data_IF_576785673217
#
_entry.id   IF_576785673217
#
_cell.length_a   1.000
_cell.length_b   1.000
_cell.length_c   1.000
_cell.angle_alpha   90.00
_cell.angle_beta   90.00
_cell.angle_gamma   90.00
#
_symmetry.space_group_name_H-M   'P 1'
#
loop_
_entity.id
_entity.type
_entity.pdbx_description
1 polymer ?
#
# COMPACT_ATOMS: atom_id res chain seq x y z
N UNK A 1 -31.10 36.10 -77.56
CA UNK A 1 -33.11 36.52 -77.27
C UNK A 1 -33.36 35.47 -76.31
N UNK A 2 -34.26 35.66 -75.48
CA UNK A 2 -35.07 34.88 -74.71
C UNK A 2 -34.64 34.10 -73.39
N UNK A 3 -34.72 34.12 -71.86
CA UNK A 3 -35.98 34.14 -71.41
C UNK A 3 -36.12 32.97 -70.83
N UNK A 4 -36.10 32.71 -69.34
CA UNK A 4 -37.36 32.58 -68.02
C UNK A 4 -37.04 30.47 -68.56
N UNK A 5 -37.76 29.93 -67.62
CA UNK A 5 -38.17 29.80 -65.79
C UNK A 5 -37.67 29.09 -65.15
N UNK A 6 -37.98 28.81 -63.62
CA UNK A 6 -38.27 28.22 -63.00
C UNK A 6 -38.28 26.52 -63.07
N UNK A 7 -37.61 25.50 -62.25
CA UNK A 7 -38.18 24.05 -61.75
C UNK A 7 -37.42 23.80 -60.57
N UNK A 8 -38.46 23.35 -59.48
CA UNK A 8 -37.66 23.18 -58.01
C UNK A 8 -37.75 21.63 -57.58
N UNK A 9 -36.44 20.84 -57.11
CA UNK A 9 -36.94 19.92 -56.98
C UNK A 9 -35.85 18.90 -56.21
N UNK A 10 -36.09 18.92 -54.85
CA UNK A 10 -35.19 18.22 -53.98
C UNK A 10 -34.96 16.55 -54.35
N UNK A 11 -34.04 16.09 -54.15
CA UNK A 11 -34.25 14.34 -53.32
C UNK A 11 -33.11 14.04 -52.62
N UNK A 12 -32.83 13.58 -52.00
CA UNK A 12 -31.67 13.60 -50.96
C UNK A 12 -30.82 12.20 -51.02
N UNK A 13 -29.37 12.67 -50.87
CA UNK A 13 -27.94 11.92 -50.55
C UNK A 13 -27.97 10.53 -50.52
N UNK A 14 -27.75 9.40 -50.92
CA UNK A 14 -26.72 8.58 -50.52
C UNK A 14 -25.27 8.09 -51.48
N UNK A 15 -24.02 8.67 -50.96
CA UNK A 15 -22.93 8.17 -51.16
C UNK A 15 -22.40 7.23 -50.05
N UNK A 16 -22.22 6.01 -50.42
CA UNK A 16 -21.68 5.25 -49.46
C UNK A 16 -19.75 5.36 -49.34
N UNK A 17 -19.20 5.53 -48.52
CA UNK A 17 -17.74 5.36 -48.56
C UNK A 17 -16.96 4.66 -47.89
N UNK A 18 -15.91 4.03 -48.52
CA UNK A 18 -15.45 2.81 -47.79
C UNK A 18 -15.24 2.63 -46.48
N UNK A 19 -15.60 1.54 -45.90
CA UNK A 19 -14.76 0.81 -44.71
C UNK A 19 -13.12 1.22 -44.78
N UNK A 20 -12.46 1.90 -43.72
CA UNK A 20 -10.87 1.25 -43.60
C UNK A 20 -10.82 0.93 -42.10
N UNK A 21 -10.62 -0.44 -41.73
CA UNK A 21 -10.31 -0.60 -40.21
C UNK A 21 -8.98 -0.26 -40.39
N UNK A 22 -8.71 0.63 -39.33
CA UNK A 22 -7.68 0.81 -38.46
C UNK A 22 -6.70 0.02 -37.58
N UNK A 23 -5.57 -0.60 -38.08
CA UNK A 23 -4.57 -1.52 -37.15
C UNK A 23 -4.17 -0.76 -35.86
N UNK A 24 -4.09 -2.10 -35.12
CA UNK A 24 -3.64 -1.47 -33.81
C UNK A 24 -2.19 -0.94 -33.51
N UNK A 25 -2.14 -0.23 -33.65
CA UNK A 25 -0.52 -0.43 -34.00
C UNK A 25 -0.20 1.27 -32.90
N UNK A 26 0.20 0.67 -31.76
CA UNK A 26 0.68 2.09 -30.65
C UNK A 26 1.74 2.54 -31.74
N UNK A 27 1.57 4.06 -32.15
CA UNK A 27 2.43 5.29 -32.30
C UNK A 27 2.95 5.84 -30.57
N UNK A 28 4.35 6.00 -30.73
CA UNK A 28 4.96 6.57 -29.59
C UNK A 28 4.82 7.74 -30.48
N UNK A 29 4.81 8.82 -30.13
CA UNK A 29 5.26 9.97 -30.27
C UNK A 29 5.83 10.30 -29.27
N UNK A 30 6.88 11.67 -29.70
CA UNK A 30 8.60 12.06 -28.99
C UNK A 30 7.87 13.34 -27.75
N UNK A 31 8.13 13.37 -26.67
CA UNK A 31 7.08 14.58 -25.75
C UNK A 31 7.71 15.94 -26.68
N UNK A 32 7.40 16.63 -26.84
CA UNK A 32 7.56 18.22 -27.30
C UNK A 32 8.62 19.31 -26.12
N UNK A 33 9.22 19.91 -26.83
CA UNK A 33 10.97 20.49 -26.17
C UNK A 33 10.05 21.63 -25.30
N UNK A 34 10.92 21.61 -23.62
CA UNK A 34 10.19 23.52 -23.49
C UNK A 34 10.24 24.41 -24.07
N UNK A 35 9.24 24.85 -24.14
CA UNK A 35 8.89 26.11 -25.02
C UNK A 35 8.24 26.28 -26.64
N UNK A 36 7.68 24.91 -26.59
CA UNK A 36 7.13 25.11 -28.13
C UNK A 36 5.75 25.51 -27.76
N UNK A 37 5.15 26.42 -28.26
CA UNK A 37 3.40 27.13 -28.66
C UNK A 37 3.40 25.84 -29.60
N UNK A 38 2.75 24.54 -29.64
CA UNK A 38 1.83 23.84 -30.83
C UNK A 38 0.51 23.70 -30.60
N UNK A 39 -0.41 23.07 -31.24
CA UNK A 39 -1.62 22.92 -31.16
C UNK A 39 -1.63 22.02 -29.75
N UNK A 40 -2.25 22.17 -29.05
CA UNK A 40 -2.40 20.98 -27.47
C UNK A 40 -3.77 20.65 -27.87
N UNK A 41 -3.57 18.86 -27.60
CA UNK A 41 -4.29 18.11 -27.08
C UNK A 41 -5.44 18.61 -26.41
N UNK A 42 -6.95 18.48 -26.88
CA UNK A 42 -8.16 19.27 -26.18
C UNK A 42 -8.63 18.16 -26.38
N UNK A 43 -8.90 17.48 -24.93
CA UNK A 43 -9.55 15.85 -24.66
C UNK A 43 -11.24 17.11 -24.26
N UNK A 44 -11.94 17.19 -25.13
CA UNK A 44 -13.50 17.41 -25.26
C UNK A 44 -13.99 16.24 -25.28
N UNK A 45 -13.90 15.83 -24.00
CA UNK A 45 -15.67 14.66 -23.92
C UNK A 45 -17.11 15.53 -24.05
N UNK A 46 -17.01 15.20 -25.34
CA UNK A 46 -18.52 15.82 -25.95
C UNK A 46 -19.96 14.83 -24.99
N UNK A 47 -21.10 15.40 -25.06
CA UNK A 47 -22.18 14.57 -24.28
C UNK A 47 -22.65 13.41 -25.08
N UNK A 48 -21.91 13.69 -26.49
CA UNK A 48 -22.30 12.19 -27.42
C UNK A 48 -21.47 10.97 -26.86
N UNK A 49 -20.22 11.23 -26.59
CA UNK A 49 -19.60 10.26 -26.29
C UNK A 49 -19.57 10.07 -25.11
N UNK A 50 -19.93 10.43 -24.02
CA UNK A 50 -20.62 10.29 -23.06
C UNK A 50 -22.06 8.89 -23.13
N UNK A 51 -22.96 9.22 -24.05
CA UNK A 51 -23.77 8.51 -24.52
C UNK A 51 -23.22 7.16 -25.05
N UNK A 52 -22.22 7.39 -25.95
CA UNK A 52 -21.54 6.13 -26.82
C UNK A 52 -21.38 4.71 -25.70
N UNK A 53 -20.37 6.03 -24.68
CA UNK A 53 -20.14 4.54 -24.53
C UNK A 53 -20.78 4.25 -22.53
N UNK A 54 -21.72 4.45 -22.81
CA UNK A 54 -22.94 3.81 -21.59
C UNK A 54 -22.55 4.93 -20.54
N UNK A 55 -24.23 5.19 -19.86
CA UNK A 55 -23.62 5.20 -18.37
C UNK A 55 -23.12 4.45 -17.57
N UNK A 56 -22.08 4.55 -17.13
CA UNK A 56 -22.07 3.03 -15.68
C UNK A 56 -23.32 3.00 -15.23
N UNK A 57 -24.33 1.43 -15.48
CA UNK A 57 -25.17 1.44 -14.97
C UNK A 57 -24.93 2.16 -13.16
N UNK A 58 -25.62 2.64 -12.68
CA UNK A 58 -26.21 3.27 -11.54
C UNK A 58 -26.09 2.04 -10.73
N UNK A 59 -24.70 1.01 -10.49
CA UNK A 59 -24.91 0.48 -9.17
C UNK A 59 -25.05 0.65 -8.18
N UNK A 60 -26.72 0.68 -7.70
CA UNK A 60 -26.97 0.85 -6.71
C UNK A 60 -26.06 -0.15 -5.61
N UNK A 61 -24.88 0.84 -5.05
CA UNK A 61 -24.28 0.93 -3.89
C UNK A 61 -25.49 0.45 -2.86
N UNK A 62 -26.09 -0.15 -2.51
CA UNK A 62 -26.80 -1.23 -1.46
C UNK A 62 -25.74 -0.65 -0.52
N UNK A 63 -25.78 0.13 1.07
CA UNK A 63 -25.33 0.07 2.25
C UNK A 63 -26.13 -1.64 2.58
N UNK A 64 -25.51 -2.84 2.08
CA UNK A 64 -25.86 -4.02 3.11
C UNK A 64 -25.33 -3.40 4.51
N UNK A 65 -26.35 -3.52 5.47
CA UNK A 65 -26.07 -4.02 6.58
C UNK A 65 -24.87 -5.19 6.95
N UNK A 66 -23.42 -4.92 7.53
CA UNK A 66 -22.36 -5.49 7.39
C UNK A 66 -23.50 -7.03 8.07
N UNK A 67 -23.23 -7.94 7.23
CA UNK A 67 -24.07 -9.12 7.16
C UNK A 67 -23.26 -9.64 8.53
N UNK A 68 -23.29 -10.19 9.65
CA UNK A 68 -22.07 -10.68 10.82
C UNK A 68 -21.56 -12.16 9.85
N UNK A 69 -20.28 -11.29 10.30
CA UNK A 69 -19.31 -12.38 9.44
C UNK A 69 -19.23 -13.64 9.40
N UNK A 70 -19.06 -14.15 8.41
CA UNK A 70 -19.61 -15.35 8.06
C UNK A 70 -19.01 -16.16 8.81
N UNK A 71 -19.07 -16.98 9.93
CA UNK A 71 -18.57 -17.76 11.36
C UNK A 71 -17.82 -18.90 10.36
N UNK A 72 -16.54 -18.51 9.88
CA UNK A 72 -15.73 -19.60 9.54
C UNK A 72 -13.97 -19.18 9.75
N UNK A 73 -13.80 -20.24 10.94
CA UNK A 73 -12.87 -20.42 11.75
C UNK A 73 -12.14 -19.00 12.22
N UNK A 74 -12.66 -18.86 13.33
CA UNK A 74 -12.18 -18.10 14.58
C UNK A 74 -10.83 -18.99 15.45
N UNK A 75 -9.57 -18.32 14.82
CA UNK A 75 -8.41 -19.09 15.14
C UNK A 75 -8.67 -19.26 16.27
N UNK A 76 -8.88 -19.95 16.83
CA UNK A 76 -9.62 -20.25 18.71
C UNK A 76 -8.04 -20.68 19.36
N UNK A 77 -6.83 -20.72 19.07
CA UNK A 77 -5.36 -20.86 19.01
C UNK A 77 -4.92 -20.55 19.33
N UNK A 78 -4.81 -19.21 19.71
CA UNK A 78 -3.53 -18.09 20.41
C UNK A 78 -4.42 -17.97 21.61
N UNK A 79 -3.90 -18.29 22.67
CA UNK A 79 -4.08 -17.36 24.34
C UNK A 79 -3.31 -16.67 24.71
N UNK A 80 -2.69 -15.99 23.79
CA UNK A 80 -1.54 -14.50 24.20
C UNK A 80 -2.34 -13.38 23.87
N UNK A 81 -1.86 -12.50 24.69
CA UNK A 81 -1.94 -11.12 25.09
C UNK A 81 -2.52 -10.50 23.53
N UNK A 82 -2.29 -11.15 22.35
CA UNK A 82 -3.36 -10.56 21.04
C UNK A 82 -4.03 -11.58 20.58
N UNK A 83 -4.97 -12.47 21.54
CA UNK A 83 -6.17 -13.25 21.28
C UNK A 83 -7.27 -12.44 20.73
N UNK A 84 -7.67 -11.46 21.51
CA UNK A 84 -9.20 -10.30 21.10
C UNK A 84 -8.35 -10.11 19.72
N UNK A 85 -7.40 -9.60 19.56
CA UNK A 85 -7.29 -8.96 17.73
C UNK A 85 -7.38 -10.12 16.88
N UNK A 86 -7.00 -11.43 17.13
CA UNK A 86 -6.84 -12.21 15.93
C UNK A 86 -8.20 -13.01 16.27
N UNK A 87 -9.26 -12.88 16.90
CA UNK A 87 -10.74 -12.73 17.03
C UNK A 87 -11.88 -12.39 16.10
N UNK A 88 -11.39 -11.48 15.54
CA UNK A 88 -12.16 -10.46 14.81
C UNK A 88 -11.12 -10.47 13.42
N UNK A 89 -9.95 -10.62 13.57
CA UNK A 89 -9.10 -10.40 11.99
C UNK A 89 -8.54 -11.85 11.62
N UNK A 90 -9.28 -11.68 10.41
CA UNK A 90 -8.42 -12.97 9.36
C UNK A 90 -7.02 -13.68 8.89
N UNK A 91 -6.55 -14.23 9.73
CA UNK A 91 -5.22 -14.64 9.51
C UNK A 91 -4.70 -15.08 8.42
N UNK A 92 -5.84 -16.31 7.76
CA UNK A 92 -5.70 -17.18 6.41
C UNK A 92 -5.44 -16.02 5.11
N UNK A 93 -4.70 -16.93 3.98
CA UNK A 93 -4.69 -16.47 2.73
C UNK A 93 -6.20 -16.74 2.15
N UNK A 94 -6.34 -16.31 1.05
CA UNK A 94 -5.87 -15.53 0.56
C UNK A 94 -5.65 -14.07 1.03
N UNK A 95 -5.02 -13.09 0.33
CA UNK A 95 -5.10 -11.55 0.83
C UNK A 95 -6.24 -11.08 0.95
N UNK A 96 -6.78 -9.98 2.18
CA UNK A 96 -8.06 -9.14 1.86
C UNK A 96 -8.10 -7.39 1.87
N UNK A 97 -7.72 -7.01 1.24
CA UNK A 97 -7.70 -5.92 1.15
C UNK A 97 -8.15 -5.11 2.54
N UNK A 98 -9.59 -6.05 3.18
CA UNK A 98 -10.73 -5.08 3.64
C UNK A 98 -10.03 -5.35 5.23
N UNK A 99 -9.46 -6.50 5.52
CA UNK A 99 -9.14 -6.58 6.72
C UNK A 99 -7.94 -6.09 7.60
N UNK A 100 -7.29 -4.90 6.58
CA UNK A 100 -6.00 -3.87 7.42
C UNK A 100 -7.42 -2.48 7.54
N UNK A 101 -8.24 -2.48 7.18
CA UNK A 101 -9.47 -1.63 7.64
C UNK A 101 -10.31 -2.24 8.90
N UNK A 102 -10.66 -3.18 8.83
CA UNK A 102 -10.77 -3.94 9.77
C UNK A 102 -9.90 -3.77 11.15
N UNK A 103 -8.54 -4.53 11.05
CA UNK A 103 -7.66 -4.37 11.98
C UNK A 103 -7.11 -2.57 12.80
N UNK A 104 -7.12 -2.12 11.91
CA UNK A 104 -7.10 -0.29 12.42
C UNK A 104 -8.17 0.13 13.68
N UNK A 105 -9.84 0.00 12.40
CA UNK A 105 -10.96 0.15 13.69
C UNK A 105 -11.50 -0.85 14.85
N UNK A 106 -10.38 -2.00 14.80
CA UNK A 106 -10.48 -3.27 16.21
C UNK A 106 -9.52 -2.30 17.42
N UNK A 107 -8.17 -1.84 16.65
CA UNK A 107 -7.42 -1.59 17.53
C UNK A 107 -7.40 -0.23 18.01
N UNK A 108 -8.44 0.69 17.30
CA UNK A 108 -8.50 2.09 17.76
C UNK A 108 -9.69 1.94 19.33
N UNK A 109 -10.41 0.47 18.91
CA UNK A 109 -11.84 0.59 20.06
C UNK A 109 -11.48 -0.23 21.15
N UNK A 110 -10.13 -1.17 21.03
CA UNK A 110 -9.88 -2.36 21.57
C UNK A 110 -9.44 -1.89 23.41
N UNK A 111 -9.45 -1.79 24.11
CA UNK A 111 -9.24 -1.41 25.61
C UNK A 111 -7.60 -2.08 25.64
N UNK A 112 -7.89 -3.36 25.51
CA UNK A 112 -6.83 -4.82 25.81
C UNK A 112 -5.46 -3.91 24.70
N UNK A 113 -5.83 -3.24 23.23
CA UNK A 113 -4.63 -2.87 22.53
C UNK A 113 -3.14 -2.22 23.35
N UNK A 114 -3.99 -1.81 24.57
CA UNK A 114 -2.87 -0.72 25.66
C UNK A 114 -1.98 -2.03 26.01
N UNK A 115 -2.14 -3.20 25.96
CA UNK A 115 -1.20 -4.51 26.33
C UNK A 115 0.14 -4.79 25.77
N UNK A 116 -0.12 -4.43 24.00
CA UNK A 116 0.37 -5.09 23.15
C UNK A 116 1.45 -4.24 23.07
N UNK A 117 2.36 -3.27 24.12
CA UNK A 117 3.42 -2.67 23.64
C UNK A 117 3.81 -1.73 22.67
N UNK A 118 2.81 -1.33 22.36
CA UNK A 118 2.94 -0.36 21.00
C UNK A 118 4.13 0.76 21.34
N UNK A 119 4.98 1.01 20.59
CA UNK A 119 5.58 2.10 20.43
C UNK A 119 4.64 3.28 20.68
N UNK A 120 5.42 4.31 21.37
CA UNK A 120 4.71 5.72 22.11
C UNK A 120 5.05 6.41 21.13
N UNK A 121 4.27 7.45 20.70
CA UNK A 121 4.31 8.62 19.86
C UNK A 121 6.11 9.29 20.03
N UNK A 122 6.05 9.17 21.50
CA UNK A 122 7.74 9.95 21.68
C UNK A 122 8.90 9.36 20.89
N UNK A 123 8.59 8.13 20.49
CA UNK A 123 9.47 6.85 20.31
C UNK A 123 9.47 7.16 19.00
N UNK A 124 8.69 7.04 18.47
CA UNK A 124 8.16 7.10 16.97
C UNK A 124 8.75 8.41 16.78
N UNK A 125 8.13 9.85 17.14
CA UNK A 125 8.96 11.30 16.42
C UNK A 125 10.54 11.24 16.93
N UNK A 126 11.21 10.84 17.96
CA UNK A 126 12.48 10.74 17.75
C UNK A 126 12.74 9.91 16.43
N UNK A 127 12.77 8.81 16.66
CA UNK A 127 13.23 7.86 15.37
C UNK A 127 12.95 8.72 13.88
N UNK A 128 11.66 9.70 13.55
CA UNK A 128 11.20 10.41 12.22
C UNK A 128 12.59 11.42 12.28
N UNK A 129 12.60 12.04 13.22
CA UNK A 129 13.70 13.34 13.47
C UNK A 129 15.21 12.55 13.20
N UNK A 130 15.19 11.08 13.81
CA UNK A 130 16.75 10.82 13.47
C UNK A 130 16.75 10.58 12.62
N UNK A 131 16.50 9.72 11.98
CA UNK A 131 16.44 8.90 10.75
C UNK A 131 15.58 8.99 9.20
N UNK A 132 15.01 10.55 9.64
CA UNK A 132 13.49 10.43 8.85
C UNK A 132 14.01 10.80 7.16
N UNK A 133 15.27 11.09 7.14
CA UNK A 133 15.98 11.21 5.97
C UNK A 133 16.36 9.87 4.66
N UNK A 134 16.56 9.08 5.88
CA UNK A 134 17.02 7.99 5.74
C UNK A 134 16.15 6.75 4.93
N UNK A 135 14.92 7.10 5.95
CA UNK A 135 13.83 6.65 5.31
C UNK A 135 13.00 6.98 4.18
N UNK A 136 13.29 8.41 4.13
CA UNK A 136 12.54 8.88 2.77
C UNK A 136 13.45 8.48 1.66
N UNK A 137 14.45 8.06 1.99
CA UNK A 137 15.67 8.20 0.70
C UNK A 137 15.38 6.38 0.47
N UNK A 138 15.09 5.60 1.40
CA UNK A 138 14.75 4.23 1.36
C UNK A 138 13.99 4.07 0.21
N UNK A 139 12.89 4.49 0.56
CA UNK A 139 11.32 4.22 0.06
C UNK A 139 11.30 4.76 -1.18
N UNK A 140 11.60 5.58 -1.83
CA UNK A 140 11.59 6.28 -3.01
C UNK A 140 11.54 5.04 -3.88
N UNK A 141 10.70 5.04 -4.98
CA UNK A 141 10.43 4.24 -5.87
C UNK A 141 10.17 2.97 -5.57
N UNK A 142 9.37 2.63 -4.26
CA UNK A 142 8.90 1.20 -3.82
C UNK A 142 7.37 1.37 -3.13
N UNK A 143 7.02 0.03 -2.74
CA UNK A 143 5.51 0.47 -2.38
C UNK A 143 5.20 0.31 -1.04
N UNK A 144 6.24 0.61 -0.03
CA UNK A 144 6.42 1.07 0.75
C UNK A 144 6.41 2.09 1.81
N UNK A 145 5.75 2.75 2.07
CA UNK A 145 5.19 4.10 2.59
C UNK A 145 6.67 4.58 3.87
N UNK A 146 7.17 5.59 4.04
CA UNK A 146 8.11 5.74 5.14
C UNK A 146 7.72 5.99 6.61
N UNK A 147 6.09 6.02 6.66
CA UNK A 147 5.08 5.60 8.01
C UNK A 147 5.01 4.29 8.47
N UNK A 148 5.14 3.54 7.36
CA UNK A 148 5.61 1.82 7.49
C UNK A 148 6.57 1.82 7.91
N UNK A 149 7.54 2.16 7.15
CA UNK A 149 8.81 1.89 7.44
C UNK A 149 9.56 2.26 9.12
N UNK A 150 9.06 3.77 9.46
CA UNK A 150 8.73 4.29 10.56
C UNK A 150 8.40 2.99 11.90
N UNK A 151 7.27 2.69 11.36
CA UNK A 151 6.67 1.70 12.14
C UNK A 151 6.89 0.76 12.77
N UNK A 152 8.22 0.00 11.62
CA UNK A 152 8.44 -1.20 11.77
C UNK A 152 9.87 -1.09 12.71
N UNK A 153 10.82 0.09 12.34
CA UNK A 153 11.74 0.50 13.05
C UNK A 153 11.43 0.62 14.30
N UNK A 154 10.64 1.14 14.70
CA UNK A 154 9.86 1.36 16.13
C UNK A 154 9.59 0.24 16.95
N UNK A 155 8.60 -0.73 16.18
CA UNK A 155 8.71 -2.02 16.78
C UNK A 155 9.92 -2.86 16.65
N UNK A 156 11.13 -2.95 15.95
CA UNK A 156 11.68 -3.94 16.08
C UNK A 156 13.26 -3.34 16.81
N UNK A 157 13.37 -2.13 16.86
CA UNK A 157 14.80 -1.82 17.50
C UNK A 157 14.80 -0.57 19.09
N UNK A 158 13.19 -0.23 19.13
CA UNK A 158 12.67 0.72 18.85
C UNK A 158 13.52 2.61 18.64
N UNK A 159 14.64 2.20 17.51
CA UNK A 159 15.43 2.89 17.30
C UNK A 159 16.89 2.71 17.72
N UNK A 160 17.43 1.76 17.77
CA UNK A 160 18.26 1.24 18.70
C UNK A 160 19.65 1.02 17.27
N UNK A 161 20.44 1.86 16.92
CA UNK A 161 21.58 1.56 15.97
C UNK A 161 22.27 -0.18 16.20
N UNK A 162 22.23 -0.18 17.33
CA UNK A 162 23.43 -0.68 17.80
C UNK A 162 22.71 -2.52 18.59
N UNK A 163 21.00 -2.48 18.34
CA UNK A 163 20.25 -3.66 18.43
C UNK A 163 20.91 -4.89 18.37
N UNK A 164 21.09 -6.44 19.31
CA UNK A 164 21.32 -7.15 18.52
C UNK A 164 20.42 -8.35 19.63
N UNK A 165 19.95 -9.13 18.50
CA UNK A 165 18.47 -10.09 19.12
C UNK A 165 19.07 -11.35 19.73
N UNK A 166 18.74 -12.09 20.36
CA UNK A 166 19.43 -13.19 20.75
C UNK A 166 19.37 -13.98 19.31
N UNK A 167 18.47 -14.16 18.28
CA UNK A 167 18.82 -15.03 17.05
C UNK A 167 19.29 -14.53 15.88
N UNK A 168 19.83 -13.12 16.30
CA UNK A 168 21.48 -12.74 15.82
C UNK A 168 20.67 -11.08 14.98
N UNK A 169 19.56 -10.35 14.99
CA UNK A 169 18.81 -9.65 14.30
C UNK A 169 19.38 -8.61 14.23
N UNK A 170 20.08 -7.70 14.06
CA UNK A 170 20.74 -6.55 13.90
C UNK A 170 20.05 -5.02 13.33
N UNK A 171 20.51 -4.11 14.25
CA UNK A 171 19.95 -2.52 13.77
C UNK A 171 18.91 -2.15 13.83
N UNK A 172 18.69 -1.49 13.53
CA UNK A 172 17.21 -0.45 13.56
C UNK A 172 15.87 -1.43 12.94
N UNK A 173 16.16 -2.25 11.93
CA UNK A 173 14.74 -2.67 11.42
C UNK A 173 15.48 -4.08 11.30
N UNK A 174 16.04 -4.40 12.38
CA UNK A 174 16.69 -5.96 12.92
C UNK A 174 16.65 -7.08 11.48
N UNK A 175 17.79 -6.78 10.91
CA UNK A 175 17.81 -7.88 9.93
C UNK A 175 18.85 -9.14 10.21
N UNK A 176 18.27 -10.13 10.27
CA UNK A 176 19.09 -11.34 10.35
C UNK A 176 20.55 -11.29 9.51
N UNK A 177 21.30 -12.20 9.37
CA UNK A 177 22.55 -11.88 8.77
C UNK A 177 22.17 -12.01 7.06
N UNK A 178 21.33 -13.23 6.81
CA UNK A 178 21.24 -14.00 5.81
C UNK A 178 20.29 -12.72 4.66
N UNK A 179 19.30 -12.26 5.77
CA UNK A 179 18.58 -11.03 5.65
C UNK A 179 19.19 -10.14 4.41
N UNK A 180 19.96 -9.78 5.59
CA UNK A 180 20.70 -8.37 5.04
C UNK A 180 21.98 -8.89 4.04
N UNK A 181 22.39 -10.08 3.42
CA UNK A 181 23.11 -10.30 2.45
C UNK A 181 21.82 -10.49 1.50
N UNK A 182 21.08 -11.10 1.79
CA UNK A 182 20.44 -11.01 0.43
C UNK A 182 19.38 -9.69 -0.20
N UNK A 183 19.83 -8.33 0.75
CA UNK A 183 19.29 -7.43 0.27
C UNK A 183 20.55 -6.27 0.28
N UNK A 184 21.42 -6.60 0.43
CA UNK A 184 22.82 -6.07 -0.20
C UNK A 184 23.58 -5.06 0.87
N UNK A 185 22.89 -5.85 2.36
CA UNK A 185 23.43 -4.60 3.34
C UNK A 185 25.00 -5.32 3.57
N UNK A 186 25.93 -4.70 4.15
CA UNK A 186 27.20 -5.12 4.00
C UNK A 186 27.44 -4.57 5.47
N UNK A 187 27.12 -3.41 6.40
CA UNK A 187 27.10 -3.50 7.88
C UNK A 187 25.66 -3.24 8.38
N UNK A 188 25.01 -4.05 8.83
CA UNK A 188 23.43 -4.05 9.67
C UNK A 188 24.08 -3.41 10.75
N UNK A 189 24.48 -2.28 11.53
CA UNK A 189 24.73 -1.58 12.74
C UNK A 189 24.82 -0.01 11.87
N UNK A 190 25.23 -0.30 10.86
CA UNK A 190 24.94 0.71 9.84
C UNK A 190 23.43 1.47 9.75
N UNK A 191 23.55 2.66 9.87
CA UNK A 191 21.49 2.83 9.77
C UNK A 191 21.04 2.98 8.65
N UNK A 192 21.74 3.96 7.72
CA UNK A 192 21.53 3.92 6.51
C UNK A 192 21.30 2.52 5.71
N UNK A 193 22.59 1.73 5.83
CA UNK A 193 21.92 0.43 4.94
C UNK A 193 21.24 -0.44 5.82
N UNK A 194 21.09 -0.54 6.84
CA UNK A 194 20.37 -1.54 7.59
C UNK A 194 18.61 -0.95 7.13
N UNK A 195 18.56 0.43 7.03
CA UNK A 195 17.29 0.78 6.81
C UNK A 195 16.69 0.78 5.43
N UNK A 196 17.97 0.67 4.34
CA UNK A 196 17.66 0.54 2.63
C UNK A 196 17.52 -0.76 2.85
N UNK A 197 18.40 -1.82 3.07
CA UNK A 197 17.98 -3.30 2.92
C UNK A 197 16.77 -3.71 3.95
N UNK A 198 16.56 -3.04 5.42
CA UNK A 198 14.94 -3.59 5.26
C UNK A 198 13.72 -3.17 4.63
N UNK A 199 13.79 -1.90 3.66
CA UNK A 199 12.95 -1.26 2.97
C UNK A 199 12.98 -2.06 1.97
N UNK A 200 13.57 -2.09 1.25
CA UNK A 200 13.81 -3.24 0.09
C UNK A 200 13.50 -4.73 0.38
N UNK A 201 13.37 -5.37 1.91
CA UNK A 201 12.67 -6.86 2.33
C UNK A 201 11.34 -6.36 2.33
N UNK A 202 10.88 -5.54 2.67
CA UNK A 202 9.39 -5.17 2.99
C UNK A 202 8.90 -5.07 1.13
N UNK A 203 9.38 -4.08 0.94
CA UNK A 203 9.28 -3.76 -0.69
C UNK A 203 9.01 -5.42 -1.48
N UNK A 204 9.89 -6.12 -1.22
CA UNK A 204 10.06 -7.53 -2.01
C UNK A 204 8.77 -8.51 -0.74
N UNK A 205 8.47 -8.42 -0.27
CA UNK A 205 7.10 -8.80 0.25
C UNK A 205 5.71 -8.41 0.00
N UNK A 206 5.72 -7.01 0.36
CA UNK A 206 4.25 -6.57 -0.25
C UNK A 206 3.93 -6.80 -1.90
N UNK A 207 4.95 -7.20 -3.27
CA UNK A 207 5.05 -7.93 -3.69
C UNK A 207 4.45 -9.60 -3.77
N UNK A 208 4.88 -10.49 -2.86
CA UNK A 208 4.87 -11.85 -2.53
C UNK A 208 3.27 -11.85 -1.87
N UNK A 209 2.77 -10.84 -1.05
CA UNK A 209 1.76 -11.06 -0.50
C UNK A 209 0.54 -9.86 -1.12
N UNK A 210 0.56 -9.70 -1.79
CA UNK A 210 -0.59 -9.02 -2.44
C UNK A 210 -0.72 -7.46 -1.77
N UNK A 211 0.06 -7.00 -1.30
CA UNK A 211 0.11 -5.72 -0.51
C UNK A 211 -0.99 -6.00 0.38
N UNK A 212 -0.70 -7.01 1.34
CA UNK A 212 -1.53 -6.97 2.59
C UNK A 212 -0.77 -6.67 3.95
N UNK A 213 -0.80 -5.83 4.76
CA UNK A 213 -0.23 -5.56 5.50
C UNK A 213 0.03 -6.38 6.62
N UNK A 214 -0.76 -7.34 7.41
CA UNK A 214 -0.73 -8.58 8.23
C UNK A 214 -0.05 -9.46 7.60
N UNK A 215 -0.22 -9.82 6.23
CA UNK A 215 0.91 -11.09 6.05
C UNK A 215 2.11 -10.72 5.34
N UNK A 216 2.57 -9.15 5.24
CA UNK A 216 3.52 -8.95 4.74
C UNK A 216 4.55 -8.88 6.49
N UNK A 217 3.30 -8.32 7.33
CA UNK A 217 4.58 -8.24 8.92
C UNK A 217 4.54 -9.43 9.13
N UNK A 218 3.86 -10.43 9.44
CA UNK A 218 3.81 -11.90 9.72
C UNK A 218 5.36 -12.45 9.01
N UNK A 219 5.16 -12.16 7.69
CA UNK A 219 6.56 -12.71 6.61
C UNK A 219 7.91 -12.06 7.38
N UNK A 220 7.88 -10.56 7.00
CA UNK A 220 8.66 -10.06 8.21
C UNK A 220 9.59 -10.73 9.54
N UNK A 221 8.42 -10.71 10.24
CA UNK A 221 8.63 -10.96 11.79
C UNK A 221 9.01 -13.15 11.81
N UNK A 222 7.86 -13.59 10.81
CA UNK A 222 8.51 -15.19 10.70
C UNK A 222 9.15 -16.05 9.89
N UNK A 223 9.55 -15.42 9.06
CA UNK A 223 9.86 -15.58 7.34
C UNK A 223 9.13 -16.14 6.67
N UNK A 224 8.65 -15.25 5.39
CA UNK A 224 7.82 -15.58 4.30
C UNK A 224 7.41 -17.28 3.89
N UNK A 225 8.30 -18.19 4.40
CA UNK A 225 8.37 -18.98 4.21
C UNK A 225 7.54 -19.84 5.20
N UNK A 226 7.44 -19.46 6.24
CA UNK A 226 6.61 -19.93 7.56
C UNK A 226 5.03 -19.59 7.42
N UNK A 227 4.67 -18.10 6.62
CA UNK A 227 3.42 -18.02 6.21
C UNK A 227 2.72 -18.70 4.76
N UNK A 228 4.35 -18.80 4.54
CA UNK A 228 3.30 -20.20 2.74
C UNK A 228 2.88 -21.17 3.72
N UNK A 229 3.65 -21.80 4.31
CA UNK A 229 3.75 -23.24 5.11
C UNK A 229 2.25 -23.32 5.87
N UNK A 230 1.97 -22.25 6.69
CA UNK A 230 0.99 -22.10 7.65
C UNK A 230 -0.33 -21.50 6.71
N UNK A 231 -0.53 -21.31 5.35
CA UNK A 231 -1.70 -20.77 4.87
C UNK A 231 -1.79 -19.26 5.13
N UNK A 232 -1.10 -18.48 6.13
CA UNK A 232 -1.56 -17.52 6.42
C UNK A 232 -0.72 -17.09 8.00
N UNK A 233 -0.91 -16.07 8.58
CA UNK A 233 -0.52 -15.84 9.64
C UNK A 233 -0.10 -16.62 10.96
N UNK A 234 1.35 -17.56 10.68
CA UNK A 234 1.45 -18.84 12.23
C UNK A 234 1.50 -18.35 12.84
N UNK A 235 0.95 -19.66 14.04
CA UNK A 235 1.00 -19.58 15.10
C UNK A 235 1.58 -19.25 16.25
N UNK A 236 2.40 -18.54 16.12
CA UNK A 236 4.14 -17.95 16.47
C UNK A 236 3.23 -17.20 17.87
N UNK A 237 3.64 -17.17 18.96
CA UNK A 237 2.95 -15.90 19.50
C UNK A 237 3.56 -14.65 19.76
N UNK A 238 4.83 -14.34 19.25
CA UNK A 238 5.82 -13.34 18.95
C UNK A 238 5.23 -12.64 17.83
N UNK A 239 5.22 -13.44 16.75
CA UNK A 239 4.42 -13.10 15.18
C UNK A 239 2.73 -12.20 15.58
N UNK A 240 2.22 -13.48 15.84
CA UNK A 240 0.49 -13.06 16.38
C UNK A 240 0.62 -11.65 17.56
N UNK A 241 1.44 -11.48 18.41
CA UNK A 241 1.68 -9.98 19.37
C UNK A 241 2.31 -9.04 18.43
N UNK A 242 3.48 -9.64 17.16
CA UNK A 242 4.48 -8.39 16.46
C UNK A 242 3.73 -7.41 15.37
N UNK A 243 2.45 -8.14 14.51
CA UNK A 243 1.41 -7.82 14.08
C UNK A 243 0.93 -6.37 13.94
N UNK A 244 -0.18 -6.45 15.36
CA UNK A 244 -1.09 -5.61 15.88
C UNK A 244 -0.26 -4.91 16.69
N UNK A 245 0.77 -4.65 17.05
CA UNK A 245 1.70 -4.02 17.61
C UNK A 245 2.64 -3.00 16.69
N UNK A 246 2.50 -3.37 15.74
CA UNK A 246 3.49 -2.70 14.21
C UNK A 246 2.28 -1.68 13.55
N UNK A 247 0.81 -2.53 13.39
CA UNK A 247 -0.03 -1.81 12.99
C UNK A 247 -0.73 -0.71 13.82
N UNK A 248 -0.44 -0.52 15.41
CA UNK A 248 -0.60 0.43 16.42
C UNK A 248 0.69 1.69 16.63
N UNK A 249 1.95 1.12 16.11
CA UNK A 249 2.72 1.87 15.46
C UNK A 249 3.14 2.86 14.65
N UNK A 250 2.08 2.17 13.37
CA UNK A 250 1.54 2.64 11.84
C UNK A 250 0.71 4.27 11.92
N UNK A 251 -0.36 3.96 12.96
CA UNK A 251 -1.10 4.98 13.72
C UNK A 251 -0.59 6.57 13.87
N UNK A 252 0.16 6.24 14.62
CA UNK A 252 1.28 7.32 15.49
C UNK A 252 2.67 7.59 14.28
N UNK A 253 2.88 6.94 13.26
CA UNK A 253 3.78 7.35 12.61
C UNK A 253 3.14 7.91 11.59
N UNK A 254 2.00 7.33 10.86
CA UNK A 254 1.08 8.49 9.62
C UNK A 254 0.60 9.42 10.17
N UNK A 255 0.65 9.88 11.97
CA UNK A 255 0.17 11.28 12.18
C UNK A 255 1.07 12.02 12.32
N UNK A 256 2.54 11.62 12.08
CA UNK A 256 3.51 12.59 11.80
C UNK A 256 3.87 12.71 10.55
N UNK A 257 2.95 12.47 9.52
CA UNK A 257 3.48 13.46 8.41
C UNK A 257 2.18 13.92 7.33
N UNK A 258 2.94 14.99 6.62
CA UNK A 258 2.02 15.89 6.61
C UNK A 258 0.89 15.86 5.92
N UNK A 259 0.63 14.88 5.35
CA UNK A 259 -0.93 14.64 4.81
C UNK A 259 -0.67 12.78 5.32
N UNK A 260 -1.67 12.78 6.38
CA UNK A 260 -1.60 10.68 6.85
C UNK A 260 -1.88 10.26 5.62
N UNK A 261 -1.23 9.13 4.97
CA UNK A 261 -1.22 8.04 4.50
C UNK A 261 -2.40 7.48 5.20
N UNK A 262 -3.38 6.82 4.01
CA UNK A 262 -4.73 5.88 4.00
C UNK A 262 -4.00 4.46 4.08
N UNK A 263 -3.25 4.23 3.36
CA UNK A 263 -2.55 3.31 2.91
C UNK A 263 -0.90 2.73 3.36
N UNK A 264 -0.61 1.55 4.31
CA UNK A 264 0.82 1.82 4.37
C UNK A 264 1.65 1.75 3.14
N UNK A 265 1.34 1.80 1.55
CA UNK A 265 2.03 2.70 0.66
C UNK A 265 1.71 3.65 -0.15
N UNK A 266 0.90 4.55 0.49
CA UNK A 266 1.22 5.98 0.55
C UNK A 266 2.37 6.55 0.93
N UNK A 267 2.61 7.66 -0.29
CA UNK A 267 4.11 8.80 0.33
C UNK A 267 3.61 9.18 1.72
N UNK A 268 4.94 9.31 2.31
CA UNK A 268 4.67 10.19 3.02
C UNK A 268 5.88 10.96 3.41
N UNK A 269 5.67 12.51 3.89
CA UNK A 269 6.83 13.30 4.27
C UNK A 269 6.51 13.48 5.91
N UNK A 270 7.43 13.38 6.48
CA UNK A 270 7.52 13.96 7.85
C UNK A 270 7.40 15.41 8.11
N UNK A 271 6.45 16.12 9.19
CA UNK A 271 6.80 16.75 10.08
C UNK A 271 7.64 17.10 10.85
N UNK A 272 8.78 17.76 10.41
CA UNK A 272 10.34 17.57 11.35
C UNK A 272 10.22 18.84 12.02
N UNK A 273 9.65 18.41 13.72
CA UNK A 273 9.78 20.03 14.25
C UNK A 273 11.18 20.78 14.74
N UNK A 274 11.67 21.59 13.86
CA UNK A 274 13.01 22.13 14.39
C UNK A 274 12.96 22.89 15.40
#
# INVERSE_FOLDING_TARGET
MAKRMWGVAAFAVLLSGPALAQDGGIRFVRAPEAGQTGPRINIQITPEDMERQGAPAEAEVRLGAVAPAATGDTDAGSGGASAWFWAEIPSHMPADPARFWAAQEHLAIAPEASSLGAPRLDTVSRIAEAHGREILAATIGTQVSPAFALAVIAAESAGRTDAISGAGAQGLMQLIPATAERFGVEDAMDPAQNIAGGVAYLDWLMGEFDRDPILVLAAYNAGEGAVTRAGGVPNYDETRTYVPRVLSAWVMARGLCNTPPDLISDGCVFQLMN
#
